data_IF_976927252165
#
_entry.id   IF_976927252165
#
_cell.length_a   1.000
_cell.length_b   1.000
_cell.length_c   1.000
_cell.angle_alpha   90.00
_cell.angle_beta   90.00
_cell.angle_gamma   90.00
#
_symmetry.space_group_name_H-M   'P 1'
#
loop_
_entity.id
_entity.type
_entity.pdbx_description
1 polymer ?
#
# COMPACT_ATOMS: atom_id res chain seq x y z
N UNK A 1 -14.60 -5.99 -6.92
CA UNK A 1 -12.98 -5.37 -6.12
C UNK A 1 -12.71 -6.14 -4.63
N UNK A 2 -11.61 -6.72 -4.65
CA UNK A 2 -11.42 -7.21 -3.46
C UNK A 2 -11.14 -6.32 -2.29
N UNK A 3 -12.17 -6.20 -1.13
CA UNK A 3 -12.02 -5.72 -0.29
C UNK A 3 -10.48 -5.62 0.73
N UNK A 4 -10.50 -4.12 1.12
CA UNK A 4 -9.17 -4.16 2.09
C UNK A 4 -8.98 -5.44 3.56
N UNK A 5 -7.84 -5.68 3.44
CA UNK A 5 -7.31 -7.01 4.81
C UNK A 5 -6.57 -6.91 5.21
N UNK A 6 -6.96 -7.02 6.79
CA UNK A 6 -6.55 -7.22 7.95
C UNK A 6 -5.73 -8.34 8.40
N UNK A 7 -4.59 -8.14 8.61
CA UNK A 7 -3.74 -9.48 9.31
C UNK A 7 -4.15 -9.89 10.17
N UNK A 8 -4.45 -11.17 11.02
CA UNK A 8 -5.23 -11.47 12.16
C UNK A 8 -3.55 -12.67 12.69
N UNK A 9 -3.49 -12.96 13.72
CA UNK A 9 -3.01 -14.25 14.19
C UNK A 9 -4.09 -15.43 13.86
N UNK A 10 -3.67 -16.67 13.63
CA UNK A 10 -4.74 -18.04 14.08
C UNK A 10 -4.36 -18.17 15.75
N UNK A 11 -3.46 -18.20 16.11
CA UNK A 11 -3.16 -18.29 17.49
C UNK A 11 -4.01 -17.83 18.07
N UNK A 12 -4.25 -16.93 17.93
CA UNK A 12 -5.49 -16.30 18.96
C UNK A 12 -6.26 -16.60 20.22
N UNK A 13 -6.92 -17.66 19.74
CA UNK A 13 -7.92 -18.57 20.40
C UNK A 13 -6.86 -19.11 21.62
N UNK A 14 -5.39 -19.29 21.66
CA UNK A 14 -5.08 -19.70 22.76
C UNK A 14 -4.22 -18.79 23.37
N UNK A 15 -4.17 -17.47 22.47
CA UNK A 15 -3.63 -16.31 23.49
C UNK A 15 -4.03 -15.92 25.09
N UNK A 16 -2.79 -16.20 26.07
CA UNK A 16 -3.07 -16.35 27.45
C UNK A 16 -4.08 -14.68 27.64
N UNK A 17 -4.24 -13.59 27.23
CA UNK A 17 -4.20 -12.61 26.88
C UNK A 17 -5.97 -12.23 26.64
N UNK A 18 -6.16 -13.45 25.64
CA UNK A 18 -7.79 -13.10 25.02
C UNK A 18 -8.25 -13.95 26.02
N UNK A 19 -7.44 -14.88 26.89
CA UNK A 19 -8.39 -15.29 27.80
C UNK A 19 -8.91 -14.69 29.02
N UNK A 20 -7.91 -14.08 28.97
CA UNK A 20 -8.01 -13.10 30.25
C UNK A 20 -8.98 -12.09 30.04
N UNK A 21 -9.16 -11.43 28.64
CA UNK A 21 -10.49 -10.82 28.25
C UNK A 21 -11.56 -11.32 28.39
N UNK A 22 -11.94 -12.92 28.35
CA UNK A 22 -12.79 -13.48 28.23
C UNK A 22 -13.60 -13.57 29.90
N UNK A 23 -12.34 -13.71 30.50
CA UNK A 23 -12.31 -13.62 31.98
C UNK A 23 -13.24 -12.06 32.57
N UNK A 24 -12.75 -11.03 32.00
CA UNK A 24 -12.69 -9.80 32.61
C UNK A 24 -14.36 -9.59 31.53
N UNK A 25 -14.70 -10.14 30.58
CA UNK A 25 -15.96 -9.75 29.73
C UNK A 25 -17.17 -10.78 30.44
N UNK A 26 -16.82 -11.69 30.71
CA UNK A 26 -17.76 -13.01 31.05
C UNK A 26 -18.40 -13.58 29.32
N UNK A 27 -17.52 -13.12 28.33
CA UNK A 27 -17.83 -14.00 27.19
C UNK A 27 -16.83 -14.72 25.89
N UNK A 28 -17.62 -15.40 25.75
CA UNK A 28 -16.62 -16.43 24.88
C UNK A 28 -15.46 -15.93 24.08
N UNK A 29 -14.74 -16.48 23.40
CA UNK A 29 -13.08 -16.55 22.91
C UNK A 29 -13.87 -16.03 21.39
N UNK A 30 -14.55 -16.19 21.16
CA UNK A 30 -15.40 -16.03 19.94
C UNK A 30 -15.98 -14.33 19.65
N UNK A 31 -16.44 -14.35 20.53
CA UNK A 31 -17.14 -12.95 20.56
C UNK A 31 -16.04 -12.04 21.01
N UNK A 32 -14.67 -12.14 21.69
CA UNK A 32 -13.71 -11.16 21.95
C UNK A 32 -13.24 -11.15 20.84
N UNK A 33 -12.81 -12.21 20.24
CA UNK A 33 -11.98 -12.08 18.80
C UNK A 33 -13.08 -11.44 17.73
N UNK A 34 -14.31 -11.90 17.60
CA UNK A 34 -14.66 -11.04 16.83
C UNK A 34 -14.55 -9.32 17.26
N UNK A 35 -14.64 -8.91 18.48
CA UNK A 35 -14.61 -7.84 18.86
C UNK A 35 -13.18 -6.83 18.76
N UNK A 36 -12.57 -7.67 19.21
CA UNK A 36 -11.21 -7.66 18.32
C UNK A 36 -10.52 -7.34 16.88
N UNK A 37 -11.09 -7.83 16.10
CA UNK A 37 -11.27 -7.74 14.80
C UNK A 37 -11.90 -6.94 14.39
N UNK A 38 -13.39 -6.42 14.82
CA UNK A 38 -14.05 -5.12 14.77
C UNK A 38 -12.84 -3.57 14.82
N UNK A 39 -12.78 -4.00 16.42
CA UNK A 39 -11.46 -2.70 16.74
C UNK A 39 -10.49 -2.60 15.56
N UNK A 40 -9.89 -3.64 15.48
CA UNK A 40 -8.43 -3.44 14.38
C UNK A 40 -8.86 -2.88 13.08
N UNK A 41 -9.87 -3.79 12.37
CA UNK A 41 -10.34 -2.92 11.24
C UNK A 41 -10.37 -1.45 11.35
N UNK A 42 -11.52 -1.26 12.10
CA UNK A 42 -11.97 0.35 12.38
C UNK A 42 -10.86 0.92 12.31
N UNK A 43 -9.77 0.66 12.87
CA UNK A 43 -8.47 1.76 13.55
C UNK A 43 -7.44 1.34 11.91
N UNK A 44 -7.83 0.06 11.31
CA UNK A 44 -6.72 0.49 10.20
C UNK A 44 -8.01 1.47 8.91
N UNK A 45 -9.19 1.11 9.02
CA UNK A 45 -9.81 1.90 7.95
C UNK A 45 -9.69 3.72 8.62
N UNK A 46 -9.87 4.19 9.44
CA UNK A 46 -9.60 5.32 10.37
C UNK A 46 -8.80 5.97 11.06
N UNK A 47 -7.76 5.53 11.38
CA UNK A 47 -6.30 5.99 11.82
C UNK A 47 -5.46 5.69 10.80
N UNK A 48 -4.40 6.52 11.16
CA UNK A 48 -2.94 6.16 10.29
C UNK A 48 -1.88 6.34 11.09
N UNK A 49 -2.21 6.55 12.99
CA UNK A 49 -0.91 6.28 13.97
C UNK A 49 -1.71 6.03 15.36
N UNK A 50 -2.66 5.45 14.94
CA UNK A 50 -3.60 4.59 16.00
C UNK A 50 -4.22 5.30 17.06
N UNK A 51 -4.26 6.66 16.76
CA UNK A 51 -5.53 7.48 18.04
C UNK A 51 -6.71 7.46 16.93
N UNK A 52 -7.91 7.36 18.04
CA UNK A 52 -9.38 7.24 17.38
C UNK A 52 -10.05 7.98 18.04
N UNK A 53 -10.16 9.40 18.03
CA UNK A 53 -11.02 10.57 18.74
C UNK A 53 -12.76 10.04 18.34
N UNK A 54 -13.14 10.46 19.22
CA UNK A 54 -14.39 10.36 19.52
C UNK A 54 -14.89 8.57 19.81
N UNK A 55 -13.87 7.70 19.99
CA UNK A 55 -13.88 6.21 19.82
C UNK A 55 -14.09 6.39 21.60
N UNK A 56 -14.88 6.15 22.30
CA UNK A 56 -14.49 5.95 23.71
C UNK A 56 -14.84 4.36 24.54
N UNK A 57 -14.28 4.08 25.64
CA UNK A 57 -14.26 2.33 25.89
C UNK A 57 -15.92 1.84 26.17
N UNK A 58 -17.06 3.01 25.94
CA UNK A 58 -18.28 2.66 26.61
C UNK A 58 -18.64 2.32 24.74
N UNK A 59 -18.06 2.84 23.84
CA UNK A 59 -18.82 2.48 22.43
C UNK A 59 -17.63 1.31 22.10
N UNK A 60 -16.40 1.11 22.38
CA UNK A 60 -15.86 -0.07 21.90
C UNK A 60 -17.19 -1.41 22.62
N UNK A 61 -17.24 -1.44 23.44
CA UNK A 61 -18.38 -2.28 24.15
C UNK A 61 -19.98 -2.43 23.03
N UNK A 62 -20.30 -0.81 23.36
CA UNK A 62 -21.84 -0.84 22.25
C UNK A 62 -21.67 -1.47 20.93
N UNK A 63 -20.53 -1.13 19.80
CA UNK A 63 -20.54 -1.65 18.69
C UNK A 63 -20.17 -3.03 18.45
N UNK A 64 -19.25 -3.92 19.36
CA UNK A 64 -19.09 -4.53 19.43
C UNK A 64 -20.05 -6.42 19.57
N UNK A 65 -20.76 -5.57 20.85
CA UNK A 65 -21.96 -6.31 21.77
C UNK A 65 -20.43 -7.17 22.61
N UNK A 66 -19.45 -6.38 23.09
CA UNK A 66 -18.95 -7.60 24.22
C UNK A 66 -18.93 -6.76 25.38
N UNK A 67 -19.77 -6.64 26.42
CA UNK A 67 -19.46 -5.41 27.49
C UNK A 67 -18.45 -5.62 28.08
N UNK A 68 -17.59 -4.64 28.92
CA UNK A 68 -16.68 -4.10 29.29
C UNK A 68 -15.12 -4.56 28.24
N UNK A 69 -15.10 -4.72 27.38
CA UNK A 69 -14.50 -4.72 26.50
C UNK A 69 -13.61 -3.90 26.42
N UNK A 70 -13.57 -2.23 26.28
CA UNK A 70 -12.98 -1.04 26.34
C UNK A 70 -11.95 -1.37 27.57
N UNK A 71 -12.82 -1.61 28.43
CA UNK A 71 -12.11 -0.86 29.82
C UNK A 71 -10.70 -2.37 30.12
N UNK A 72 -11.41 -3.28 29.79
CA UNK A 72 -10.25 -5.09 29.87
C UNK A 72 -9.35 -4.75 28.50
N UNK A 73 -9.95 -3.96 27.21
CA UNK A 73 -8.53 -3.89 26.53
C UNK A 73 -7.58 -2.92 27.31
N UNK A 74 -7.91 -1.63 28.06
CA UNK A 74 -6.96 -0.64 28.61
C UNK A 74 -6.56 -1.61 29.63
N UNK A 75 -6.77 -2.22 30.48
CA UNK A 75 -6.30 -3.11 31.46
C UNK A 75 -5.07 -4.11 31.12
N UNK A 76 -5.14 -4.36 30.25
CA UNK A 76 -4.52 -5.42 29.39
C UNK A 76 -3.35 -5.07 28.56
N UNK A 77 -3.63 -3.29 28.33
CA UNK A 77 -2.28 -2.64 28.19
C UNK A 77 -2.53 -2.64 26.60
N UNK A 78 -3.54 -3.27 25.53
CA UNK A 78 -3.61 -3.07 24.64
C UNK A 78 -4.36 -1.75 23.77
N UNK A 79 -4.90 -0.51 24.62
CA UNK A 79 -5.38 0.14 24.04
C UNK A 79 -5.00 1.65 25.56
N UNK A 80 -4.71 2.87 24.73
CA UNK A 80 -4.97 3.59 25.98
C UNK A 80 -6.31 4.71 26.13
N UNK A 81 -6.45 5.13 27.09
CA UNK A 81 -7.72 6.11 26.87
C UNK A 81 -6.56 7.77 26.93
N UNK A 82 -7.18 8.34 25.79
CA UNK A 82 -6.77 9.97 25.77
C UNK A 82 -7.79 10.42 26.07
N UNK A 83 -7.27 11.74 25.82
CA UNK A 83 -8.27 12.98 25.86
C UNK A 83 -9.17 13.16 24.35
N UNK A 84 -10.27 12.66 24.75
CA UNK A 84 -11.21 12.77 23.55
C UNK A 84 -11.44 11.54 22.66
N UNK A 85 -10.91 10.30 23.39
CA UNK A 85 -10.79 9.09 22.76
C UNK A 85 -10.01 8.35 22.81
N UNK A 86 -9.34 7.05 22.40
CA UNK A 86 -8.54 5.85 22.66
C UNK A 86 -7.31 5.75 21.45
N UNK A 87 -6.59 5.47 22.08
CA UNK A 87 -5.38 5.03 21.27
C UNK A 87 -4.44 3.46 21.19
N UNK A 88 -4.43 3.21 20.19
CA UNK A 88 -3.94 1.57 20.38
C UNK A 88 -2.49 1.71 20.23
N UNK A 89 -2.08 0.60 21.46
CA UNK A 89 -0.55 0.71 21.59
C UNK A 89 -0.02 -0.49 20.53
N UNK A 90 1.41 -0.04 19.99
CA UNK A 90 1.94 -0.58 19.00
C UNK A 90 0.79 -1.03 17.86
N UNK A 91 0.27 0.74 17.84
CA UNK A 91 -0.52 0.33 16.24
C UNK A 91 0.60 -0.14 15.25
N UNK A 92 1.79 0.56 14.98
CA UNK A 92 2.89 0.83 14.05
C UNK A 92 3.21 -0.67 13.67
N UNK A 93 3.28 -1.63 14.69
CA UNK A 93 3.85 -2.90 14.64
C UNK A 93 2.65 -3.63 13.70
N UNK A 94 1.79 -3.58 13.97
CA UNK A 94 0.46 -4.02 13.37
C UNK A 94 0.02 -4.08 12.57
N UNK A 95 -0.29 -2.77 12.06
CA UNK A 95 -2.04 -2.07 11.58
C UNK A 95 -1.30 -0.49 10.59
N UNK A 96 -0.13 -0.27 10.74
CA UNK A 96 0.79 0.56 10.28
C UNK A 96 1.06 0.38 8.21
N UNK A 97 1.09 0.90 8.16
CA UNK A 97 1.50 0.98 6.29
C UNK A 97 3.23 0.22 6.24
N UNK A 98 3.84 0.15 7.18
CA UNK A 98 4.90 -0.25 7.45
C UNK A 98 4.93 -1.93 7.63
N UNK A 99 3.75 -1.94 8.62
CA UNK A 99 3.52 -3.13 8.83
C UNK A 99 3.35 -4.12 8.13
N UNK A 100 1.92 -3.76 7.24
CA UNK A 100 1.57 -4.19 6.05
C UNK A 100 2.33 -4.65 4.60
N UNK A 101 3.45 -4.15 4.55
CA UNK A 101 4.67 -4.09 3.78
C UNK A 101 5.35 -5.10 4.22
N UNK A 102 5.71 -5.08 5.45
CA UNK A 102 6.49 -5.97 6.26
C UNK A 102 6.14 -7.46 6.21
N UNK A 103 4.76 -7.68 6.36
CA UNK A 103 3.80 -8.78 6.49
C UNK A 103 3.74 -9.31 5.22
N UNK A 104 3.63 -8.78 3.83
CA UNK A 104 3.80 -9.24 2.28
C UNK A 104 4.77 -10.04 2.21
N UNK A 105 6.09 -8.82 3.06
CA UNK A 105 7.22 -9.73 2.26
C UNK A 105 7.78 -10.83 2.91
N UNK A 106 7.55 -10.65 4.91
CA UNK A 106 7.66 -12.05 5.32
C UNK A 106 6.73 -13.00 4.75
N UNK A 107 5.42 -12.76 4.43
CA UNK A 107 4.78 -14.33 3.62
C UNK A 107 5.61 -14.66 2.22
N UNK A 108 5.96 -13.53 1.42
CA UNK A 108 6.60 -14.30 0.33
C UNK A 108 7.99 -14.91 0.23
N UNK A 109 8.54 -14.29 1.69
CA UNK A 109 9.93 -15.07 2.19
C UNK A 109 10.07 -16.10 2.78
N UNK A 110 8.89 -16.75 3.31
CA UNK A 110 7.99 -18.00 4.01
C UNK A 110 7.82 -18.52 2.70
N UNK A 111 6.87 -18.13 1.89
CA UNK A 111 6.73 -19.08 0.34
C UNK A 111 7.84 -19.43 -0.74
N UNK A 112 8.49 -18.45 -0.58
CA UNK A 112 10.13 -18.54 -1.11
C UNK A 112 11.16 -19.82 -0.79
N UNK A 113 11.08 -19.43 0.51
CA UNK A 113 12.02 -20.79 1.30
C UNK A 113 11.49 -22.01 1.55
N UNK A 114 9.90 -22.53 1.56
CA UNK A 114 8.80 -23.65 1.41
C UNK A 114 8.96 -24.30 -0.05
N UNK A 115 8.82 -22.99 -0.66
CA UNK A 115 9.23 -23.93 -2.15
C UNK A 115 10.52 -23.83 -2.80
N UNK A 116 11.55 -23.28 -1.88
CA UNK A 116 12.74 -23.90 -1.60
C UNK A 116 12.44 -25.67 -1.13
N UNK A 117 13.30 -26.23 -2.54
CA UNK A 117 12.91 -28.08 -2.67
C UNK A 117 13.91 -28.34 -1.27
N UNK A 118 13.63 -28.46 -0.68
CA UNK A 118 14.59 -29.53 0.49
C UNK A 118 14.93 -30.66 -0.95
N UNK A 119 16.58 -30.22 -1.00
CA UNK A 119 17.19 -31.14 -1.70
C UNK A 119 17.56 -32.85 -0.43
N UNK A 120 16.43 -33.12 -1.07
CA UNK A 120 16.45 -34.70 -0.36
C UNK A 120 17.33 -35.39 -2.20
N UNK A 121 18.38 -35.22 -1.69
CA UNK A 121 19.11 -36.75 -2.33
C UNK A 121 20.52 -36.09 -1.46
N UNK A 122 20.56 -37.40 -0.07
CA UNK A 122 21.51 -38.04 0.30
C UNK A 122 22.48 -38.97 -0.71
N UNK A 123 23.42 -38.30 -1.23
CA UNK A 123 24.49 -39.54 -2.69
C UNK A 123 26.26 -38.55 -1.76
N UNK A 124 26.75 -40.22 -0.58
CA UNK A 124 27.44 -40.60 -0.74
C UNK A 124 29.09 -39.41 -0.54
N UNK A 125 29.47 -39.58 1.01
CA UNK A 125 30.98 -39.50 0.86
C UNK A 125 32.14 -40.08 -0.13
N UNK A 126 33.14 -39.08 -0.64
CA UNK A 126 33.87 -39.15 -0.63
C UNK A 126 34.93 -38.02 -0.44
N UNK A 127 36.27 -38.21 0.52
CA UNK A 127 36.58 -37.17 1.74
C UNK A 127 37.16 -36.25 0.86
N UNK A 128 37.51 -35.02 0.41
CA UNK A 128 38.88 -34.17 1.02
C UNK A 128 38.29 -32.72 1.38
N UNK A 129 39.12 -32.09 2.17
CA UNK A 129 38.97 -30.54 2.27
C UNK A 129 38.15 -29.81 3.24
N UNK A 130 38.60 -30.04 4.53
CA UNK A 130 38.06 -28.95 5.61
C UNK A 130 38.58 -27.78 5.17
N UNK A 131 38.23 -26.42 5.24
CA UNK A 131 38.61 -25.42 5.68
C UNK A 131 36.52 -24.70 5.55
N UNK A 132 36.40 -24.74 6.07
CA UNK A 132 36.02 -22.82 7.18
C UNK A 132 35.34 -22.09 7.50
N UNK A 133 34.47 -22.08 8.17
CA UNK A 133 33.60 -20.87 7.83
C UNK A 133 33.70 -19.82 8.24
N UNK A 134 33.61 -18.43 7.54
CA UNK A 134 33.56 -17.61 8.10
C UNK A 134 32.74 -16.28 7.08
N UNK A 135 31.57 -15.57 7.45
CA UNK A 135 31.01 -14.79 7.42
C UNK A 135 31.56 -13.11 7.03
N UNK A 136 30.69 -12.74 6.46
CA UNK A 136 30.44 -11.27 5.84
C UNK A 136 32.08 -10.73 5.30
N UNK A 137 31.44 -10.19 4.13
CA UNK A 137 31.61 -8.25 3.68
C UNK A 137 31.30 -8.06 2.51
N UNK A 138 30.56 -6.64 2.76
CA UNK A 138 29.91 -6.18 1.28
C UNK A 138 31.04 -5.50 0.06
N UNK A 139 30.49 -4.98 -0.80
CA UNK A 139 31.20 -3.54 -1.75
C UNK A 139 31.73 -4.35 -2.87
N UNK A 140 31.39 -4.35 -4.10
CA UNK A 140 31.40 -3.13 -5.12
C UNK A 140 32.73 -4.14 -6.38
N UNK A 141 32.19 -3.95 -7.92
CA UNK A 141 32.75 -4.10 -8.94
C UNK A 141 33.48 -5.13 -9.57
N UNK A 142 33.30 -5.36 -10.76
CA UNK A 142 32.48 -5.47 -12.46
C UNK A 142 33.10 -6.06 -13.21
N UNK A 143 32.26 -6.64 -14.32
CA UNK A 143 32.62 -7.32 -15.75
C UNK A 143 32.67 -8.32 -15.53
N UNK A 144 32.59 -9.52 -16.93
CA UNK A 144 31.58 -9.81 -17.68
C UNK A 144 31.95 -10.39 -18.46
N UNK A 145 30.34 -10.98 -19.09
CA UNK A 145 30.45 -12.29 -20.07
C UNK A 145 30.89 -13.96 -19.88
N UNK A 146 30.24 -14.96 -20.01
CA UNK A 146 29.32 -15.23 -21.51
C UNK A 146 28.30 -15.76 -21.23
N UNK A 147 27.01 -15.88 -21.36
CA UNK A 147 26.48 -16.87 -22.48
C UNK A 147 25.72 -18.09 -22.12
N UNK A 148 24.55 -18.25 -22.52
CA UNK A 148 24.28 -19.69 -21.83
C UNK A 148 22.53 -20.08 -22.46
N UNK A 149 22.03 -19.70 -24.12
CA UNK A 149 21.03 -19.62 -24.60
C UNK A 149 20.44 -21.37 -23.79
N UNK A 150 18.72 -21.33 -23.82
CA UNK A 150 18.06 -22.14 -23.88
C UNK A 150 16.66 -22.03 -24.43
N UNK A 151 15.88 -21.99 -25.23
CA UNK A 151 14.88 -22.05 -25.83
C UNK A 151 13.71 -22.83 -24.79
N UNK A 152 12.55 -22.42 -24.46
CA UNK A 152 11.33 -23.23 -24.69
C UNK A 152 9.88 -21.82 -24.45
N UNK A 153 9.39 -22.25 -25.57
CA UNK A 153 7.95 -22.54 -25.81
C UNK A 153 6.78 -22.14 -24.63
N UNK A 154 6.29 -20.83 -24.66
CA UNK A 154 4.78 -20.95 -24.75
C UNK A 154 4.28 -21.25 -23.66
N UNK A 155 3.57 -19.95 -22.88
CA UNK A 155 1.93 -19.92 -22.25
C UNK A 155 1.59 -19.10 -22.57
N UNK A 156 -0.05 -18.46 -22.97
CA UNK A 156 -1.14 -18.04 -23.01
C UNK A 156 -1.41 -17.56 -21.56
N UNK A 157 -1.52 -16.31 -21.02
CA UNK A 157 -2.51 -16.02 -19.78
C UNK A 157 -2.92 -14.55 -20.15
N UNK A 158 -4.20 -13.86 -20.59
CA UNK A 158 -4.81 -12.69 -20.52
C UNK A 158 -4.80 -12.80 -18.77
N UNK A 159 -5.10 -11.51 -18.65
CA UNK A 159 -5.67 -10.74 -16.97
C UNK A 159 -4.64 -10.45 -15.96
N UNK A 160 -3.51 -9.63 -16.16
CA UNK A 160 -4.12 -8.09 -14.91
C UNK A 160 -3.18 -7.19 -15.03
N UNK A 161 -3.20 -6.36 -14.96
CA UNK A 161 -2.56 -4.89 -15.13
C UNK A 161 -1.20 -5.05 -14.45
N UNK A 162 -0.43 -5.98 -15.21
CA UNK A 162 0.96 -6.35 -14.87
C UNK A 162 2.09 -5.67 -14.79
N UNK A 163 2.85 -5.04 -13.99
CA UNK A 163 4.13 -3.94 -14.48
C UNK A 163 5.09 -4.56 -15.12
N UNK A 164 4.71 -4.06 -16.88
CA UNK A 164 5.46 -4.30 -17.93
C UNK A 164 6.93 -4.33 -17.23
N UNK A 165 7.74 -5.93 -17.68
CA UNK A 165 9.00 -6.10 -17.48
C UNK A 165 10.00 -5.16 -18.06
N UNK A 166 11.46 -5.02 -17.88
CA UNK A 166 11.91 -3.81 -18.57
C UNK A 166 12.36 -4.89 -19.73
N UNK A 167 12.42 -5.78 -19.90
CA UNK A 167 12.68 -6.78 -21.38
C UNK A 167 11.53 -6.19 -22.07
N UNK A 168 10.25 -6.18 -21.98
CA UNK A 168 9.08 -5.71 -22.43
C UNK A 168 8.87 -4.78 -22.78
N UNK A 169 9.34 -3.65 -22.28
CA UNK A 169 9.49 -2.67 -22.77
C UNK A 169 10.71 -2.01 -23.90
N UNK A 170 11.85 -2.71 -23.41
CA UNK A 170 13.01 -2.51 -24.51
C UNK A 170 12.62 -3.41 -26.03
N UNK A 171 11.85 -4.58 -25.58
CA UNK A 171 10.79 -5.67 -26.99
C UNK A 171 10.36 -4.66 -27.50
N UNK A 172 8.96 -4.14 -27.15
CA UNK A 172 8.32 -3.05 -27.81
C UNK A 172 8.80 -1.46 -28.47
N UNK A 173 10.01 -1.10 -27.83
CA UNK A 173 10.75 -0.39 -28.73
C UNK A 173 11.23 -0.68 -30.08
N UNK A 174 11.84 -1.73 -29.39
CA UNK A 174 13.05 -2.60 -30.65
C UNK A 174 11.66 -2.94 -31.72
N UNK A 175 10.93 -3.70 -31.67
CA UNK A 175 9.83 -3.62 -32.82
C UNK A 175 9.07 -2.22 -33.51
N UNK A 176 9.70 -1.14 -32.89
CA UNK A 176 9.08 -0.30 -33.67
C UNK A 176 10.43 0.49 -33.73
N UNK A 177 11.57 -0.25 -34.06
CA UNK A 177 13.09 0.02 -34.97
C UNK A 177 13.83 1.48 -33.60
N UNK A 178 13.46 1.50 -32.59
CA UNK A 178 14.09 2.38 -31.60
C UNK A 178 14.91 1.19 -30.84
N UNK A 179 16.41 1.63 -30.97
CA UNK A 179 17.36 0.94 -29.80
C UNK A 179 17.37 1.41 -28.22
N UNK A 180 16.57 0.43 -28.04
CA UNK A 180 16.40 0.37 -26.51
C UNK A 180 17.20 -1.36 -25.71
N UNK A 181 17.90 -0.86 -24.88
CA UNK A 181 18.56 -1.96 -24.07
C UNK A 181 17.80 -2.39 -22.45
N UNK A 182 17.29 -3.22 -22.19
CA UNK A 182 16.68 -4.02 -21.48
C UNK A 182 17.66 -3.35 -19.77
N UNK A 183 18.87 -2.99 -19.62
CA UNK A 183 19.56 -2.73 -18.64
C UNK A 183 19.59 -1.24 -18.56
N UNK A 184 18.98 -0.46 -19.51
CA UNK A 184 19.22 0.79 -19.36
C UNK A 184 18.60 1.43 -18.64
N UNK A 185 19.04 2.46 -17.31
CA UNK A 185 18.41 2.90 -16.34
C UNK A 185 17.29 3.23 -16.02
N UNK A 186 16.75 3.81 -17.86
CA UNK A 186 15.59 4.66 -18.06
C UNK A 186 14.31 3.77 -17.91
N UNK A 187 14.75 2.50 -19.06
CA UNK A 187 13.67 1.39 -19.37
C UNK A 187 13.53 0.67 -17.98
N UNK A 188 14.12 0.79 -16.68
CA UNK A 188 14.32 -0.06 -15.84
C UNK A 188 13.64 1.00 -14.79
N UNK A 189 13.32 2.60 -14.99
CA UNK A 189 13.02 3.32 -14.49
C UNK A 189 11.27 3.19 -14.52
N UNK A 190 10.70 3.22 -15.91
CA UNK A 190 9.54 3.33 -16.32
C UNK A 190 9.02 2.13 -16.34
N UNK A 191 9.77 0.84 -16.01
CA UNK A 191 9.16 0.01 -15.87
C UNK A 191 8.48 -0.17 -14.37
N UNK A 192 9.60 0.12 -13.28
CA UNK A 192 8.99 0.68 -11.78
C UNK A 192 7.83 1.61 -11.95
N UNK A 193 7.82 2.95 -12.98
CA UNK A 193 6.72 3.89 -12.86
C UNK A 193 5.37 3.28 -13.17
N UNK A 194 5.65 1.89 -13.84
CA UNK A 194 4.55 1.20 -14.30
C UNK A 194 3.94 1.48 -15.74
N UNK A 195 4.33 2.01 -16.50
CA UNK A 195 4.26 1.90 -18.23
C UNK A 195 4.53 0.80 -18.62
N UNK A 196 3.23 0.47 -19.29
CA UNK A 196 2.92 -0.73 -19.99
C UNK A 196 3.62 -0.99 -21.83
N UNK A 197 3.56 -1.90 -21.78
CA UNK A 197 4.50 -2.22 -23.53
C UNK A 197 3.41 -1.44 -24.28
N UNK A 198 1.91 -1.59 -24.20
CA UNK A 198 0.77 -0.52 -24.84
C UNK A 198 1.27 0.98 -24.72
N UNK A 199 1.85 1.19 -23.76
CA UNK A 199 1.96 2.74 -23.38
C UNK A 199 3.28 2.83 -24.22
N UNK A 200 4.41 2.09 -24.30
CA UNK A 200 5.19 2.32 -25.15
C UNK A 200 5.21 2.31 -26.63
N UNK A 201 4.37 1.17 -27.00
CA UNK A 201 4.28 1.19 -28.52
C UNK A 201 2.90 2.58 -29.39
N UNK A 202 2.17 3.11 -28.85
CA UNK A 202 1.74 4.51 -28.42
C UNK A 202 2.50 5.67 -28.69
N UNK A 203 3.57 5.74 -27.42
CA UNK A 203 4.58 6.52 -27.51
C UNK A 203 5.38 6.95 -28.62
N UNK A 204 5.79 5.83 -29.37
CA UNK A 204 6.71 5.22 -30.20
C UNK A 204 6.22 6.08 -31.87
N UNK A 205 5.02 5.67 -31.68
CA UNK A 205 3.43 5.98 -32.64
C UNK A 205 3.78 7.89 -32.70
N UNK A 206 3.52 8.01 -31.67
CA UNK A 206 3.23 9.90 -31.60
C UNK A 206 4.42 10.40 -31.42
N UNK A 207 5.95 9.52 -31.38
CA UNK A 207 7.41 9.98 -31.46
C UNK A 207 7.75 10.32 -33.00
N UNK A 208 7.43 9.27 -33.60
CA UNK A 208 7.01 9.19 -35.58
C UNK A 208 6.67 10.02 -35.96
N UNK A 209 5.38 10.89 -35.45
CA UNK A 209 4.78 11.49 -35.83
C UNK A 209 5.35 13.06 -35.91
N UNK A 210 5.87 13.48 -34.03
CA UNK A 210 6.46 14.29 -34.46
C UNK A 210 7.75 14.75 -34.74
N UNK A 211 8.56 13.83 -35.07
CA UNK A 211 9.66 13.85 -35.83
C UNK A 211 10.10 13.15 -36.88
N UNK A 212 8.98 13.34 -38.10
CA UNK A 212 9.63 12.74 -38.84
C UNK A 212 10.82 12.57 -39.84
N UNK A 213 11.48 11.54 -39.97
CA UNK A 213 12.86 11.24 -40.51
C UNK A 213 14.44 11.82 -39.63
N UNK A 214 13.76 11.78 -38.52
CA UNK A 214 15.30 12.15 -36.87
C UNK A 214 15.13 10.93 -36.22
N UNK A 215 16.47 10.19 -36.80
CA UNK A 215 16.53 9.59 -34.98
C UNK A 215 15.76 9.68 -33.94
N UNK A 216 15.07 8.52 -33.69
CA UNK A 216 14.02 8.48 -32.30
C UNK A 216 15.02 8.07 -31.16
N UNK A 217 15.37 8.95 -29.89
CA UNK A 217 16.12 8.42 -28.88
C UNK A 217 15.26 7.19 -28.02
N UNK A 218 15.32 6.31 -26.95
CA UNK A 218 14.63 5.83 -26.27
C UNK A 218 14.44 6.60 -25.19
N UNK A 219 15.29 7.59 -24.85
CA UNK A 219 14.91 8.40 -23.62
C UNK A 219 13.71 9.12 -24.36
N UNK A 220 13.20 9.49 -25.41
CA UNK A 220 12.35 10.73 -25.92
C UNK A 220 11.23 9.74 -25.75
N UNK A 221 10.98 8.73 -25.97
CA UNK A 221 9.58 7.55 -26.19
C UNK A 221 9.35 7.39 -24.83
N UNK A 222 10.31 7.41 -23.62
CA UNK A 222 10.71 7.14 -22.57
C UNK A 222 9.93 8.40 -21.40
N UNK A 223 10.03 9.17 -21.85
CA UNK A 223 9.34 10.80 -21.80
C UNK A 223 8.28 10.98 -22.22
N UNK A 224 7.53 10.77 -23.29
CA UNK A 224 6.21 10.51 -23.50
C UNK A 224 5.22 10.01 -22.84
N UNK A 225 6.11 8.81 -22.38
CA UNK A 225 5.00 6.99 -21.94
C UNK A 225 5.30 7.39 -20.25
N UNK A 226 6.13 8.50 -20.15
CA UNK A 226 5.77 9.02 -18.39
C UNK A 226 5.17 9.84 -18.35
N UNK A 227 5.35 10.77 -18.92
CA UNK A 227 4.54 11.76 -18.79
C UNK A 227 2.50 11.10 -19.00
N UNK A 228 2.28 10.10 -19.94
CA UNK A 228 0.90 9.93 -19.64
C UNK A 228 0.97 9.48 -18.55
N UNK A 229 1.35 8.64 -18.26
CA UNK A 229 1.09 7.58 -17.08
C UNK A 229 0.84 8.30 -15.92
N UNK A 230 1.66 9.26 -15.39
CA UNK A 230 1.80 10.36 -13.94
C UNK A 230 -0.07 11.24 -14.65
N UNK A 231 0.11 11.97 -15.71
CA UNK A 231 -1.27 12.22 -16.24
C UNK A 231 -2.37 11.70 -15.78
N UNK A 232 -2.75 10.41 -16.23
CA UNK A 232 -3.44 9.11 -15.83
C UNK A 232 -3.76 9.15 -14.66
N UNK A 233 -2.12 9.13 -13.38
CA UNK A 233 -2.36 9.51 -12.28
C UNK A 233 -3.28 10.42 -11.21
N UNK A 234 -3.19 11.46 -11.81
CA UNK A 234 -3.37 13.21 -11.06
C UNK A 234 -5.17 12.82 -10.92
N UNK A 235 -5.09 12.81 -10.21
CA UNK A 235 -7.12 12.96 -9.37
C UNK A 235 -7.69 14.22 -10.62
N UNK A 236 -8.87 13.92 -11.22
CA UNK A 236 -9.74 14.79 -11.95
C UNK A 236 -9.39 16.47 -11.23
N UNK A 237 -9.47 17.60 -12.11
CA UNK A 237 -9.30 18.96 -11.22
C UNK A 237 -10.53 18.98 -10.58
N UNK A 238 -10.83 18.86 -9.31
CA UNK A 238 -11.95 19.36 -8.57
C UNK A 238 -12.65 20.55 -9.39
N UNK A 239 -13.87 20.10 -10.02
CA UNK A 239 -14.91 21.22 -10.35
C UNK A 239 -14.85 22.27 -9.29
N UNK A 240 -14.76 23.10 -9.45
CA UNK A 240 -14.79 24.49 -8.39
C UNK A 240 -16.20 24.57 -8.07
N UNK A 241 -16.04 24.80 -6.60
CA UNK A 241 -17.30 24.77 -5.57
C UNK A 241 -18.47 25.64 -6.54
N UNK A 242 -19.52 24.98 -7.18
CA UNK A 242 -20.46 25.40 -7.38
C UNK A 242 -21.67 26.30 -6.48
N UNK A 243 -21.43 27.53 -6.90
CA UNK A 243 -21.87 28.92 -5.98
C UNK A 243 -23.09 28.56 -5.36
N UNK A 244 -23.49 28.45 -3.80
CA UNK A 244 -24.12 28.07 -3.23
C UNK A 244 -25.39 28.79 -3.15
N UNK A 245 -26.66 28.70 -3.18
CA UNK A 245 -27.69 29.94 -3.23
C UNK A 245 -27.53 31.27 -2.64
N UNK A 246 -27.00 30.80 -1.28
CA UNK A 246 -26.02 31.48 -0.66
C UNK A 246 -25.43 32.71 -1.10
N UNK A 247 -24.35 32.48 -1.61
CA UNK A 247 -23.79 33.02 -2.05
C UNK A 247 -23.69 33.82 -3.80
N UNK A 248 -24.99 32.58 -4.01
CA UNK A 248 -25.49 34.21 -5.03
C UNK A 248 -26.33 34.76 -5.09
N UNK A 249 -27.14 34.88 -3.86
CA UNK A 249 -27.68 35.83 -3.32
C UNK A 249 -27.18 36.68 -2.50
N UNK A 250 -25.82 36.65 -2.13
CA UNK A 250 -24.85 37.66 -1.26
C UNK A 250 -25.47 39.03 -1.28
N UNK A 251 -25.34 39.43 -2.88
CA UNK A 251 -25.19 40.66 -3.30
C UNK A 251 -26.66 40.92 -2.86
N UNK A 252 -28.18 40.40 -3.15
CA UNK A 252 -29.28 40.97 -2.82
C UNK A 252 -29.75 40.84 -1.86
N UNK A 253 -29.52 39.54 -0.33
CA UNK A 253 -29.13 39.40 0.76
C UNK A 253 -28.81 41.20 1.78
N UNK A 254 -27.60 41.21 1.31
CA UNK A 254 -26.59 42.63 1.42
C UNK A 254 -27.13 44.04 1.28
N UNK A 255 -28.08 43.50 0.03
CA UNK A 255 -28.92 45.08 -0.37
C UNK A 255 -30.17 45.71 0.48
N UNK A 256 -30.89 44.04 0.89
CA UNK A 256 -32.23 44.17 1.32
C UNK A 256 -31.88 44.60 2.93
N UNK A 257 -30.64 44.06 3.70
CA UNK A 257 -30.90 43.94 5.00
C UNK A 257 -29.75 44.36 5.51
N UNK A 258 -29.03 45.48 4.97
CA UNK A 258 -27.71 46.15 4.61
C UNK A 258 -26.53 45.65 5.87
N UNK A 259 -26.68 44.27 5.88
CA UNK A 259 -25.67 43.50 6.80
C UNK A 259 -24.47 42.79 5.85
N UNK A 260 -23.19 43.00 5.70
CA UNK A 260 -22.41 42.05 4.83
C UNK A 260 -22.05 41.12 5.95
N UNK A 261 -21.27 40.09 5.64
CA UNK A 261 -20.79 38.83 6.21
C UNK A 261 -19.32 38.71 6.85
N UNK A 262 -19.02 40.52 7.36
CA UNK A 262 -17.77 40.73 8.20
C UNK A 262 -17.74 40.90 9.46
N UNK A 263 -19.27 41.21 10.23
CA UNK A 263 -19.42 41.59 11.60
C UNK A 263 -18.96 40.39 12.10
N UNK A 264 -17.91 40.10 12.98
CA UNK A 264 -17.63 38.59 13.90
C UNK A 264 -18.88 39.19 14.98
N UNK A 265 -19.85 38.13 15.36
CA UNK A 265 -20.72 38.11 16.31
C UNK A 265 -20.36 38.52 17.94
N UNK A 266 -20.46 39.29 18.57
CA UNK A 266 -20.38 39.75 20.17
C UNK A 266 -20.93 38.46 20.79
N UNK A 267 -19.45 38.19 21.73
CA UNK A 267 -19.86 37.33 22.64
C UNK A 267 -20.35 37.25 23.95
N UNK A 268 -22.09 37.25 24.02
CA UNK A 268 -22.62 37.46 24.77
C UNK A 268 -23.89 35.96 25.17
N UNK A 269 -23.43 34.95 24.80
CA UNK A 269 -24.61 34.09 25.54
C UNK A 269 -23.80 33.13 27.02
N UNK A 270 -24.50 33.40 28.18
CA UNK A 270 -24.41 32.69 29.13
C UNK A 270 -25.54 31.23 28.97
N UNK A 271 -25.27 30.31 29.07
CA UNK A 271 -26.35 29.09 29.54
C UNK A 271 -25.92 28.56 30.55
N UNK A 272 -27.08 28.02 31.51
CA UNK A 272 -26.83 27.51 32.85
C UNK A 272 -26.94 25.88 32.78
#
# INVERSE_FOLDING_TARGET
MAGDWIKMRTNLWDDPRVSNLCDLTGCSEAAVIGGLYWLWATADDHSADGEMHGLTLAAIARKTGVPNLGTALRDIGWIEEIEGGIRLIRFNEHNGTSAKKRAQTGKRVATHRSNADVTQGALQDDGSGVTGALAREEKRREELKTDGTSTDVGESRASAIEKARPSELSAAMRRNSIEAQPGDPRVIAAAKAGVTAETIEAACAEAKSAKPNERISAGYVLSIATRWTADAAKPPARASPQPTWSDQNASTIAALTGRSRTHEPDDRTIDV
#
